data_IF_834017463893
#
_entry.id   IF_834017463893
#
_cell.length_a   1.000
_cell.length_b   1.000
_cell.length_c   1.000
_cell.angle_alpha   90.00
_cell.angle_beta   90.00
_cell.angle_gamma   90.00
#
_symmetry.space_group_name_H-M   'P 1'
#
loop_
_entity.id
_entity.type
_entity.pdbx_description
1 polymer ?
#
# COMPACT_ATOMS: atom_id res chain seq x y z
N UNK A 1 40.83 8.23 -83.21
CA UNK A 1 39.76 8.82 -82.28
C UNK A 1 38.76 7.51 -81.37
N UNK A 2 38.93 8.41 -80.32
CA UNK A 2 38.03 7.61 -79.35
C UNK A 2 37.37 8.89 -78.10
N UNK A 3 36.57 9.22 -78.02
CA UNK A 3 35.64 9.62 -76.81
C UNK A 3 34.74 8.51 -75.89
N UNK A 4 35.48 8.85 -74.18
CA UNK A 4 34.84 8.80 -73.24
C UNK A 4 34.00 7.42 -72.81
N UNK A 5 33.68 7.15 -71.57
CA UNK A 5 33.31 8.40 -70.48
C UNK A 5 33.53 7.62 -69.13
N UNK A 6 33.40 8.92 -68.07
CA UNK A 6 33.44 8.76 -66.47
C UNK A 6 32.23 7.72 -66.10
N UNK A 7 31.96 7.45 -64.95
CA UNK A 7 31.09 7.63 -63.85
C UNK A 7 30.45 6.62 -63.39
N UNK A 8 30.46 6.18 -61.63
CA UNK A 8 29.26 5.94 -61.09
C UNK A 8 29.67 4.48 -60.42
N UNK A 9 30.20 4.51 -59.13
CA UNK A 9 29.61 3.91 -57.96
C UNK A 9 29.90 4.55 -56.17
N UNK A 10 28.82 4.79 -56.07
CA UNK A 10 28.27 5.29 -54.63
C UNK A 10 26.98 5.56 -54.39
N UNK A 11 26.15 4.36 -54.14
CA UNK A 11 24.56 4.59 -54.05
C UNK A 11 23.81 3.32 -53.61
N UNK A 12 24.53 2.65 -52.93
CA UNK A 12 22.88 1.28 -52.49
C UNK A 12 23.18 1.32 -51.08
N UNK A 13 23.81 1.96 -50.13
CA UNK A 13 24.01 1.63 -48.80
C UNK A 13 23.02 2.37 -48.02
N UNK A 14 22.71 4.06 -48.53
CA UNK A 14 21.50 4.86 -47.68
C UNK A 14 20.05 4.27 -47.66
N UNK A 15 19.79 3.93 -49.13
CA UNK A 15 18.46 3.38 -48.82
C UNK A 15 17.94 2.71 -48.65
N UNK A 16 18.71 1.51 -47.76
CA UNK A 16 18.11 0.31 -47.03
C UNK A 16 18.11 0.93 -46.07
N UNK A 17 19.00 1.86 -44.86
CA UNK A 17 18.78 2.20 -43.54
C UNK A 17 17.56 3.50 -43.34
N UNK A 18 17.08 4.32 -44.83
CA UNK A 18 16.23 5.23 -44.54
C UNK A 18 14.87 4.57 -44.39
N UNK A 19 14.21 3.42 -45.46
CA UNK A 19 13.35 2.69 -45.34
C UNK A 19 13.42 1.77 -44.07
N UNK A 20 14.13 1.00 -43.47
CA UNK A 20 14.41 1.16 -42.04
C UNK A 20 13.78 2.12 -41.31
N UNK A 21 14.04 3.03 -40.95
CA UNK A 21 13.53 3.91 -40.39
C UNK A 21 12.30 4.52 -40.44
N UNK A 22 11.90 4.67 -41.57
CA UNK A 22 10.49 5.04 -42.05
C UNK A 22 9.37 3.95 -41.99
N UNK A 23 9.74 2.49 -41.96
CA UNK A 23 9.27 1.66 -41.10
C UNK A 23 9.06 1.76 -39.67
N UNK A 24 10.29 1.78 -38.94
CA UNK A 24 10.16 1.84 -37.14
C UNK A 24 9.05 3.25 -37.12
N UNK A 25 9.19 4.54 -37.70
CA UNK A 25 8.56 5.97 -37.67
C UNK A 25 7.10 5.64 -37.63
N UNK A 26 6.66 4.29 -38.61
CA UNK A 26 5.19 3.94 -38.93
C UNK A 26 4.50 3.46 -38.21
N UNK A 27 5.67 2.20 -37.50
CA UNK A 27 5.35 1.37 -36.33
C UNK A 27 5.42 2.27 -35.17
N UNK A 28 5.97 3.21 -34.49
CA UNK A 28 5.60 4.08 -33.82
C UNK A 28 4.44 5.14 -33.68
N UNK A 29 4.36 5.68 -35.08
CA UNK A 29 2.98 6.35 -34.78
C UNK A 29 1.86 5.36 -34.67
N UNK A 30 1.77 3.88 -35.17
CA UNK A 30 0.71 3.21 -35.36
C UNK A 30 0.42 2.81 -33.66
N UNK A 31 1.07 2.82 -33.15
CA UNK A 31 1.34 2.02 -31.62
C UNK A 31 0.72 3.55 -30.82
N UNK A 32 1.26 4.61 -30.87
CA UNK A 32 0.89 6.06 -30.34
C UNK A 32 -0.06 6.57 -30.48
N UNK A 33 -0.63 5.59 -32.08
CA UNK A 33 -2.60 6.21 -31.92
C UNK A 33 -3.22 5.06 -31.12
N UNK A 34 -2.49 4.01 -31.17
CA UNK A 34 -3.68 2.84 -30.07
C UNK A 34 -3.90 3.48 -28.42
N UNK A 35 -2.76 3.90 -28.48
CA UNK A 35 -2.21 4.34 -26.82
C UNK A 35 -3.35 5.14 -26.62
N UNK A 36 -3.38 6.39 -27.90
CA UNK A 36 -4.57 7.10 -27.59
C UNK A 36 -5.79 7.41 -27.44
N UNK A 37 -5.73 6.00 -28.15
CA UNK A 37 -7.13 5.19 -28.54
C UNK A 37 -7.94 4.66 -27.23
N UNK A 38 -6.45 4.08 -26.34
CA UNK A 38 -7.22 3.62 -25.19
C UNK A 38 -7.37 4.74 -24.03
N UNK A 39 -6.59 5.24 -23.70
CA UNK A 39 -6.93 6.81 -23.17
C UNK A 39 -7.89 7.40 -23.02
N UNK A 40 -8.34 7.91 -24.60
CA UNK A 40 -9.75 8.27 -24.90
C UNK A 40 -10.74 7.47 -23.86
N UNK A 41 -10.82 6.44 -24.87
CA UNK A 41 -11.83 5.52 -24.26
C UNK A 41 -11.69 5.50 -22.62
N UNK A 42 -10.70 5.30 -21.65
CA UNK A 42 -10.68 5.75 -20.63
C UNK A 42 -11.32 6.68 -19.89
N UNK A 43 -11.11 8.17 -20.51
CA UNK A 43 -11.51 9.28 -20.19
C UNK A 43 -13.16 9.03 -20.37
N UNK A 44 -13.58 9.05 -21.21
CA UNK A 44 -15.23 8.73 -22.11
C UNK A 44 -15.73 7.74 -20.31
N UNK A 45 -15.17 6.65 -20.46
CA UNK A 45 -15.77 5.44 -19.40
C UNK A 45 -15.93 6.11 -17.82
N UNK A 46 -14.91 7.23 -17.47
CA UNK A 46 -14.57 7.97 -16.25
C UNK A 46 -15.98 9.19 -16.05
N UNK A 47 -16.08 9.86 -17.13
CA UNK A 47 -17.32 10.88 -17.53
C UNK A 47 -18.27 10.19 -17.47
N UNK A 48 -18.59 8.95 -17.67
CA UNK A 48 -19.79 8.32 -17.94
C UNK A 48 -20.14 8.14 -16.46
N UNK A 49 -19.45 7.61 -15.78
CA UNK A 49 -19.49 6.89 -14.26
C UNK A 49 -19.48 8.27 -13.69
N UNK A 50 -18.87 9.62 -13.34
CA UNK A 50 -19.33 11.02 -12.77
C UNK A 50 -20.59 11.65 -13.08
N UNK A 51 -21.67 11.44 -14.38
CA UNK A 51 -22.36 11.77 -14.68
C UNK A 51 -23.66 10.98 -13.66
N UNK A 52 -23.35 9.50 -13.90
CA UNK A 52 -24.49 8.62 -13.06
C UNK A 52 -24.15 8.28 -11.57
N UNK A 53 -23.01 8.77 -11.02
CA UNK A 53 -22.85 9.55 -9.70
C UNK A 53 -23.56 10.88 -9.25
N UNK A 54 -23.19 11.80 -10.34
CA UNK A 54 -23.79 13.17 -10.13
C UNK A 54 -25.74 12.90 -10.18
N UNK A 55 -26.37 12.64 -11.16
CA UNK A 55 -27.78 11.99 -10.74
C UNK A 55 -28.14 11.00 -9.84
N UNK A 56 -27.33 9.88 -9.29
CA UNK A 56 -27.88 9.88 -7.68
C UNK A 56 -27.43 10.70 -6.95
N UNK A 57 -26.63 11.92 -6.63
CA UNK A 57 -26.72 12.77 -5.67
C UNK A 57 -27.71 13.57 -5.46
N UNK A 58 -28.73 13.60 -6.77
CA UNK A 58 -29.83 14.72 -7.36
C UNK A 58 -31.05 13.77 -6.84
N UNK A 59 -31.14 12.92 -6.36
CA UNK A 59 -31.78 12.00 -6.10
C UNK A 59 -32.21 11.69 -4.83
N UNK A 60 -32.24 12.85 -3.90
CA UNK A 60 -32.68 12.49 -2.35
C UNK A 60 -34.33 12.84 -2.16
N UNK A 61 -34.62 12.36 -1.73
CA UNK A 61 -36.34 12.49 -0.86
C UNK A 61 -36.26 13.66 0.12
N UNK A 62 -36.81 14.67 -0.33
CA UNK A 62 -37.01 16.12 0.38
C UNK A 62 -37.93 15.28 2.48
N UNK A 63 -36.86 15.36 3.28
CA UNK A 63 -37.12 15.17 4.61
C UNK A 63 -38.25 16.79 4.93
N UNK A 64 -39.43 16.56 4.82
CA UNK A 64 -40.12 17.79 5.60
C UNK A 64 -40.40 17.68 6.67
N UNK A 65 -40.31 19.26 7.52
CA UNK A 65 -40.60 18.94 8.76
C UNK A 65 -41.86 18.71 9.63
N UNK A 66 -41.98 18.06 10.17
CA UNK A 66 -43.33 17.86 11.14
C UNK A 66 -44.12 19.01 11.90
N UNK A 67 -44.92 19.73 11.42
CA UNK A 67 -45.67 20.72 12.38
C UNK A 67 -46.78 20.19 13.48
N UNK A 68 -46.73 20.95 14.34
CA UNK A 68 -47.08 20.80 16.33
C UNK A 68 -48.92 20.64 15.60
N UNK A 69 -49.57 20.19 16.76
CA UNK A 69 -51.27 20.51 16.75
C UNK A 69 -51.77 19.39 16.37
N UNK A 70 -52.47 17.94 17.21
CA UNK A 70 -53.95 18.40 17.63
C UNK A 70 -54.28 17.53 18.87
N UNK A 71 -55.25 17.94 19.56
CA UNK A 71 -56.08 16.69 20.68
C UNK A 71 -57.05 15.67 20.82
N UNK A 72 -56.54 14.91 21.51
CA UNK A 72 -57.63 14.15 22.29
C UNK A 72 -57.43 13.93 23.25
N UNK A 73 -58.48 14.30 24.18
CA UNK A 73 -58.77 13.63 26.16
C UNK A 73 -59.18 12.47 26.67
N UNK A 74 -58.63 11.78 27.36
CA UNK A 74 -59.07 10.83 28.28
C UNK A 74 -59.73 9.62 28.20
N UNK A 75 -59.67 8.82 29.38
CA UNK A 75 -59.13 9.47 31.08
C UNK A 75 -58.16 7.89 31.45
N UNK A 76 -58.02 8.53 32.46
CA UNK A 76 -57.37 7.23 33.43
C UNK A 76 -57.08 5.84 33.64
N UNK A 77 -56.24 5.61 34.46
CA UNK A 77 -55.94 4.60 35.74
C UNK A 77 -54.78 5.00 36.42
N UNK A 78 -54.34 5.52 37.41
CA UNK A 78 -53.08 5.84 38.16
C UNK A 78 -52.65 4.28 39.23
N UNK A 79 -51.65 3.74 38.99
CA UNK A 79 -50.64 2.79 40.05
C UNK A 79 -49.51 3.69 40.11
N UNK A 80 -48.69 3.97 41.08
CA UNK A 80 -47.55 4.63 41.51
C UNK A 80 -47.69 3.26 43.13
N UNK A 81 -46.18 3.05 43.57
CA UNK A 81 -44.58 3.35 43.52
C UNK A 81 -44.08 1.84 43.50
N UNK A 82 -42.74 1.96 43.87
CA UNK A 82 -41.41 2.50 44.55
C UNK A 82 -40.38 2.62 43.69
N UNK A 83 -39.99 3.97 44.68
CA UNK A 83 -38.12 4.26 44.25
C UNK A 83 -37.68 3.14 45.33
N UNK A 84 -36.77 2.52 44.44
CA UNK A 84 -34.76 1.92 45.48
C UNK A 84 -33.93 1.25 43.74
N UNK A 85 -33.29 1.98 43.80
CA UNK A 85 -32.09 1.85 42.98
C UNK A 85 -31.45 2.56 42.51
N UNK A 86 -31.42 3.92 43.07
CA UNK A 86 -30.21 4.51 43.57
C UNK A 86 -28.89 3.75 44.53
N UNK A 87 -28.42 3.10 43.59
CA UNK A 87 -27.24 2.11 44.30
C UNK A 87 -26.72 1.48 43.02
N UNK A 88 -26.31 1.39 41.80
CA UNK A 88 -25.49 0.32 40.83
C UNK A 88 -24.67 0.63 39.41
N UNK A 89 -25.24 1.86 39.48
CA UNK A 89 -24.83 2.73 37.62
C UNK A 89 -23.96 3.76 37.77
N UNK A 90 -23.07 3.49 38.69
CA UNK A 90 -21.62 4.73 38.75
C UNK A 90 -20.41 3.77 38.22
N UNK A 91 -20.41 2.73 37.42
CA UNK A 91 -19.66 2.06 36.62
C UNK A 91 -19.59 3.38 35.70
N UNK A 92 -19.02 4.11 36.13
CA UNK A 92 -18.66 5.32 34.55
C UNK A 92 -17.82 4.67 33.99
N UNK A 93 -18.32 4.02 32.43
CA UNK A 93 -18.14 3.99 31.19
C UNK A 93 -16.84 4.92 31.13
N UNK A 94 -15.43 4.88 31.10
CA UNK A 94 -14.80 5.28 30.47
C UNK A 94 -15.25 5.65 29.10
N UNK A 95 -15.24 6.95 28.34
CA UNK A 95 -15.68 6.60 27.02
C UNK A 95 -14.21 7.03 26.50
N UNK A 96 -13.70 5.70 26.16
CA UNK A 96 -12.15 5.99 26.02
C UNK A 96 -11.89 6.83 24.45
N UNK A 97 -12.13 8.52 25.06
CA UNK A 97 -12.30 9.28 23.75
C UNK A 97 -11.13 9.28 23.36
N UNK A 98 -10.79 8.71 22.16
CA UNK A 98 -9.48 9.12 21.38
C UNK A 98 -9.50 10.25 20.64
N UNK A 99 -8.49 10.94 20.39
CA UNK A 99 -8.12 12.04 19.80
C UNK A 99 -7.30 12.01 18.48
N UNK A 100 -8.40 12.38 17.66
CA UNK A 100 -7.94 11.87 15.58
C UNK A 100 -7.49 13.97 15.41
N UNK A 101 -8.35 14.80 15.97
CA UNK A 101 -7.29 16.16 15.52
C UNK A 101 -6.10 16.68 16.16
N UNK A 102 -5.38 16.87 15.42
CA UNK A 102 -3.66 17.20 16.27
C UNK A 102 -4.02 18.99 16.22
N UNK A 103 -3.92 19.50 17.17
CA UNK A 103 -3.20 21.42 17.15
C UNK A 103 -2.23 21.27 17.12
N UNK A 104 -2.15 22.28 15.66
CA UNK A 104 -0.22 22.38 15.87
C UNK A 104 0.66 21.74 15.26
N UNK A 105 0.48 20.85 14.61
CA UNK A 105 1.67 19.79 13.33
C UNK A 105 1.50 20.38 12.24
N UNK A 106 1.88 21.76 11.87
CA UNK A 106 2.26 22.00 10.51
C UNK A 106 2.72 20.59 9.38
N UNK A 107 2.49 20.07 8.48
CA UNK A 107 3.06 19.24 7.34
C UNK A 107 4.01 18.12 8.50
N UNK A 108 3.01 17.11 8.64
CA UNK A 108 3.41 16.31 9.55
C UNK A 108 4.37 15.12 8.42
N UNK A 109 5.42 15.31 8.93
CA UNK A 109 6.36 13.90 7.98
C UNK A 109 6.31 12.53 8.03
N UNK A 110 5.53 12.35 9.04
CA UNK A 110 4.85 10.70 9.42
C UNK A 110 4.18 10.79 11.13
N UNK A 111 2.96 9.57 10.66
CA UNK A 111 2.20 8.94 11.74
C UNK A 111 3.02 9.44 13.34
N UNK A 112 4.44 9.82 13.59
CA UNK A 112 5.16 9.52 15.11
C UNK A 112 4.58 11.62 15.51
N UNK A 113 5.07 12.63 13.88
CA UNK A 113 4.95 13.88 14.54
C UNK A 113 3.33 13.99 15.05
N UNK A 114 2.44 13.24 14.36
CA UNK A 114 0.75 13.33 14.78
C UNK A 114 0.72 12.62 16.18
N UNK A 115 1.38 11.44 16.25
CA UNK A 115 1.71 11.26 17.66
C UNK A 115 2.28 12.14 18.74
N UNK A 116 3.25 12.63 18.53
CA UNK A 116 3.37 13.62 19.60
C UNK A 116 3.22 15.15 19.63
N UNK A 117 2.37 15.17 18.65
CA UNK A 117 1.18 16.62 18.71
C UNK A 117 0.05 15.73 19.92
N UNK A 118 -0.23 14.61 20.07
CA UNK A 118 -1.38 14.52 21.21
C UNK A 118 -2.57 13.37 20.14
N UNK A 119 -2.38 13.12 18.74
CA UNK A 119 -2.96 12.18 18.37
C UNK A 119 -3.05 10.38 19.14
N UNK A 120 -4.15 9.86 19.27
CA UNK A 120 -4.54 8.93 19.66
C UNK A 120 -5.12 8.18 19.22
N UNK A 121 -6.06 8.01 18.74
CA UNK A 121 -6.73 7.06 17.49
C UNK A 121 -5.54 6.35 16.54
N UNK A 122 -6.13 5.66 16.56
CA UNK A 122 -5.74 4.58 15.63
C UNK A 122 -6.56 4.87 14.46
N UNK A 123 -5.90 5.02 12.89
CA UNK A 123 -7.01 5.64 11.71
C UNK A 123 -5.77 5.85 10.36
N UNK A 124 -6.75 6.63 9.83
CA UNK A 124 -5.74 7.31 8.38
C UNK A 124 -5.61 8.92 8.54
N UNK A 125 -4.68 9.22 8.59
CA UNK A 125 -4.26 10.88 8.84
C UNK A 125 -3.54 10.79 7.42
N UNK A 126 -3.28 12.02 7.47
CA UNK A 126 -2.35 12.79 5.86
C UNK A 126 -1.02 13.69 6.47
N UNK A 127 0.00 13.18 5.95
CA UNK A 127 1.33 13.31 6.08
C UNK A 127 1.71 13.96 4.79
N UNK A 128 3.04 14.65 5.14
CA UNK A 128 3.92 15.14 3.93
C UNK A 128 5.59 15.01 3.95
N UNK A 129 5.51 13.83 3.82
CA UNK A 129 7.03 12.81 3.76
C UNK A 129 7.95 14.00 2.88
N UNK A 130 9.09 14.63 3.30
CA UNK A 130 10.03 15.44 3.02
C UNK A 130 9.19 17.01 2.36
N UNK A 131 8.48 17.27 3.11
CA UNK A 131 7.39 18.74 2.75
C UNK A 131 6.96 18.79 1.39
N UNK A 132 6.68 17.53 0.50
CA UNK A 132 6.61 17.60 -0.40
C UNK A 132 5.13 17.47 -0.97
N UNK A 133 4.32 16.47 -1.11
CA UNK A 133 3.24 15.79 -1.11
C UNK A 133 2.37 15.13 0.43
N UNK A 134 0.96 15.35 -0.04
CA UNK A 134 0.46 15.28 1.32
C UNK A 134 0.03 13.95 0.69
N UNK A 135 0.03 12.72 1.74
CA UNK A 135 0.15 11.37 1.46
C UNK A 135 -1.27 10.58 2.52
N UNK A 136 -2.30 10.15 2.27
CA UNK A 136 -3.08 9.26 2.76
C UNK A 136 -2.10 8.11 3.33
N UNK A 137 -2.05 8.19 4.57
CA UNK A 137 -1.70 6.78 5.65
C UNK A 137 -2.40 6.13 6.57
N UNK A 138 -1.89 4.84 7.13
CA UNK A 138 -3.00 4.42 7.94
C UNK A 138 -1.54 4.53 9.15
N UNK A 139 -2.33 5.21 10.38
CA UNK A 139 -1.40 4.99 11.24
C UNK A 139 -1.87 4.27 12.90
N UNK A 140 -1.20 3.55 13.63
CA UNK A 140 -1.51 2.97 14.63
C UNK A 140 -0.42 3.94 15.93
N UNK A 141 -1.50 4.63 16.18
CA UNK A 141 -1.44 5.54 17.27
C UNK A 141 -1.17 4.52 19.05
N UNK A 142 -1.60 3.35 19.27
CA UNK A 142 -2.02 2.58 20.29
C UNK A 142 -0.57 1.26 20.57
N UNK A 143 -0.53 0.98 19.77
CA UNK A 143 0.39 -0.29 19.27
C UNK A 143 2.22 0.51 20.12
N UNK A 144 2.33 -0.26 21.47
CA UNK A 144 3.42 0.21 21.94
C UNK A 144 3.62 1.75 22.04
N UNK A 145 2.94 2.51 21.99
CA UNK A 145 3.03 3.72 22.28
C UNK A 145 2.32 4.06 21.42
N UNK A 146 2.02 3.79 19.93
CA UNK A 146 1.84 4.40 18.40
C UNK A 146 3.07 4.87 18.31
N UNK A 147 2.40 5.47 16.78
CA UNK A 147 3.24 6.77 15.79
C UNK A 147 3.50 5.24 14.81
N UNK A 148 3.61 4.72 15.00
CA UNK A 148 3.84 3.54 13.25
C UNK A 148 2.51 4.20 12.13
N UNK A 149 3.39 4.08 11.52
CA UNK A 149 3.07 4.42 9.70
C UNK A 149 3.11 3.44 9.01
N UNK A 150 1.99 2.50 8.54
CA UNK A 150 2.05 1.35 8.19
C UNK A 150 1.81 1.74 6.74
N UNK A 151 3.15 0.79 6.21
CA UNK A 151 3.83 0.65 4.70
C UNK A 151 2.89 -0.14 3.85
N UNK A 152 2.19 -1.31 4.44
CA UNK A 152 2.07 -2.57 3.51
C UNK A 152 0.70 -3.16 5.10
N UNK A 153 -0.12 -3.38 3.86
CA UNK A 153 -1.09 -4.47 4.93
C UNK A 153 -1.84 -5.56 3.95
N UNK A 154 -1.75 -6.67 4.33
CA UNK A 154 -2.71 -7.69 3.61
C UNK A 154 -3.76 -8.24 4.14
N UNK A 155 -4.73 -8.53 3.78
CA UNK A 155 -5.59 -9.55 4.50
C UNK A 155 -6.87 -10.05 3.81
N UNK A 156 -7.86 -10.76 4.16
CA UNK A 156 -9.50 -10.66 3.44
C UNK A 156 -9.59 -9.42 4.07
N UNK A 157 -10.26 -8.24 3.24
CA UNK A 157 -10.47 -7.08 3.26
C UNK A 157 -11.96 -7.01 2.90
N UNK A 158 -12.43 -8.14 2.28
CA UNK A 158 -13.78 -8.10 1.28
C UNK A 158 -13.68 -7.32 0.09
N UNK A 159 -14.14 -6.51 -0.29
CA UNK A 159 -14.55 -5.49 -1.50
C UNK A 159 -12.39 -4.37 -1.49
N UNK A 160 -12.24 -4.34 -0.27
CA UNK A 160 -10.91 -3.26 -0.22
C UNK A 160 -9.75 -4.68 -0.42
N UNK A 161 -9.86 -5.77 -0.96
CA UNK A 161 -8.73 -6.36 -1.62
C UNK A 161 -8.40 -6.23 -2.76
N UNK A 162 -6.71 -6.11 -3.13
CA UNK A 162 -6.39 -5.72 -4.20
C UNK A 162 -5.19 -6.70 -4.89
N UNK A 163 -4.55 -6.57 -5.96
CA UNK A 163 -3.95 -7.46 -6.65
C UNK A 163 -2.25 -7.00 -6.26
N UNK A 164 -1.57 -7.56 -6.02
CA UNK A 164 -0.06 -7.17 -5.88
C UNK A 164 0.60 -7.58 -6.77
N UNK A 165 0.36 -8.22 -7.71
CA UNK A 165 0.91 -9.03 -8.97
C UNK A 165 1.03 -7.27 -9.96
N UNK A 166 1.39 -6.16 -9.56
CA UNK A 166 1.47 -5.02 -10.52
C UNK A 166 3.22 -4.53 -10.82
N UNK A 167 3.16 -3.93 -12.09
CA UNK A 167 4.33 -3.04 -12.61
C UNK A 167 5.25 -2.43 -11.60
N UNK A 168 6.43 -2.42 -11.89
CA UNK A 168 7.08 -0.77 -11.14
C UNK A 168 6.49 0.40 -10.97
N UNK A 169 5.87 0.96 -12.02
CA UNK A 169 5.17 1.99 -12.04
C UNK A 169 4.21 2.32 -10.79
N UNK A 170 3.23 0.88 -11.10
CA UNK A 170 2.43 0.97 -9.30
C UNK A 170 2.88 0.76 -8.22
N UNK A 171 4.15 0.03 -7.93
CA UNK A 171 5.33 0.14 -6.93
C UNK A 171 5.70 1.27 -6.35
N UNK A 172 6.34 1.73 -7.35
CA UNK A 172 6.35 3.31 -7.20
C UNK A 172 5.66 4.33 -6.35
N UNK A 173 4.41 4.49 -6.76
CA UNK A 173 3.23 5.36 -6.72
C UNK A 173 2.60 4.64 -5.30
N UNK A 174 2.43 3.64 -5.51
CA UNK A 174 1.63 3.10 -4.47
C UNK A 174 -0.08 2.78 -4.81
N UNK A 175 -0.21 1.88 -4.52
CA UNK A 175 -1.95 1.04 -4.70
C UNK A 175 -2.40 0.42 -3.68
N UNK A 176 -4.09 0.51 -4.03
CA UNK A 176 -4.65 -0.42 -2.85
C UNK A 176 -5.65 0.81 -2.35
N UNK A 177 -6.16 0.39 -1.12
CA UNK A 177 -6.85 1.44 -0.02
C UNK A 177 -6.18 1.14 1.24
N UNK A 178 -6.27 2.15 1.68
CA UNK A 178 -5.49 2.31 3.08
C UNK A 178 -6.35 2.09 4.20
N UNK A 179 -7.91 1.84 4.17
CA UNK A 179 -8.84 1.12 4.89
C UNK A 179 -8.86 -0.86 4.26
N UNK A 180 -8.09 -0.89 3.65
CA UNK A 180 -8.42 -2.84 3.44
C UNK A 180 -6.45 -3.04 2.87
N UNK A 181 -6.71 -3.77 1.68
CA UNK A 181 -4.98 -3.73 1.37
C UNK A 181 -4.28 -2.68 0.33
N UNK A 182 -2.91 -2.72 0.67
CA UNK A 182 -2.32 -1.83 0.19
C UNK A 182 -0.94 -2.02 0.15
N UNK A 183 -0.36 -1.48 -0.86
CA UNK A 183 1.37 -0.83 -0.89
C UNK A 183 1.22 0.17 -0.98
N UNK A 184 1.78 1.14 0.22
CA UNK A 184 2.13 2.64 0.38
C UNK A 184 3.16 3.50 -1.33
N UNK A 185 3.82 2.57 -1.33
CA UNK A 185 4.86 3.34 -2.59
C UNK A 185 6.16 3.28 -2.27
N UNK A 186 7.12 2.95 -3.45
CA UNK A 186 8.22 2.70 -2.94
C UNK A 186 8.68 4.23 -2.89
N UNK A 187 8.42 5.03 -3.69
CA UNK A 187 8.60 6.66 -3.70
C UNK A 187 8.51 7.03 -1.89
N UNK A 188 7.66 7.05 -1.55
CA UNK A 188 6.92 7.39 0.25
C UNK A 188 7.92 6.52 1.08
N UNK A 189 8.36 5.32 0.67
CA UNK A 189 8.64 4.57 1.47
C UNK A 189 10.41 5.02 1.46
N UNK A 190 10.80 5.31 0.42
CA UNK A 190 12.39 6.17 0.67
C UNK A 190 12.19 7.45 1.22
N UNK A 191 11.24 8.04 0.96
CA UNK A 191 11.08 9.67 1.40
C UNK A 191 10.95 9.66 3.23
N UNK A 192 10.14 8.84 3.85
CA UNK A 192 9.99 8.58 4.88
C UNK A 192 11.57 7.95 5.69
N UNK A 193 12.10 6.65 4.92
CA UNK A 193 13.07 6.04 5.99
C UNK A 193 14.74 6.67 5.54
N UNK A 194 14.82 7.27 4.98
CA UNK A 194 16.24 7.81 4.70
C UNK A 194 16.65 9.35 5.30
N UNK A 195 15.15 10.00 5.59
CA UNK A 195 15.51 11.40 6.95
C UNK A 195 16.10 11.13 7.90
N UNK A 196 15.37 9.90 9.10
CA UNK A 196 16.14 9.30 10.37
C UNK A 196 16.28 7.66 10.19
N UNK A 197 16.80 7.44 11.11
CA UNK A 197 16.62 6.20 11.30
C UNK A 197 15.37 5.72 11.95
N UNK A 198 14.90 4.21 11.27
CA UNK A 198 13.73 3.86 11.21
C UNK A 198 13.54 2.24 11.44
N UNK A 199 12.72 2.42 13.03
CA UNK A 199 12.77 0.50 13.07
C UNK A 199 11.26 0.07 12.22
N UNK A 200 11.59 -1.21 11.66
CA UNK A 200 10.43 -1.26 11.09
C UNK A 200 9.83 -2.46 12.17
N UNK A 201 8.91 -2.66 11.91
CA UNK A 201 7.87 -3.54 12.49
C UNK A 201 7.10 -4.73 11.35
N UNK A 202 7.70 -6.04 11.60
CA UNK A 202 6.74 -6.84 10.45
C UNK A 202 5.44 -7.69 11.31
N UNK A 203 4.47 -7.62 11.26
CA UNK A 203 3.32 -7.89 11.95
C UNK A 203 2.98 -8.85 10.98
N UNK A 204 2.67 -10.22 11.04
CA UNK A 204 1.90 -11.42 10.87
C UNK A 204 0.97 -12.34 11.64
N UNK A 205 -0.15 -12.70 10.85
CA UNK A 205 -0.99 -13.66 11.33
C UNK A 205 -0.88 -14.92 10.40
N UNK A 206 -1.23 -16.17 11.29
CA UNK A 206 -1.48 -17.15 10.30
C UNK A 206 -3.09 -17.36 10.35
N UNK A 207 -3.74 -18.89 9.99
CA UNK A 207 -5.04 -19.12 9.81
C UNK A 207 -5.60 -20.37 11.02
N UNK A 208 -4.15 -21.05 11.09
CA UNK A 208 -4.19 -22.00 12.61
C UNK A 208 -4.75 -20.73 14.29
N UNK A 209 -4.15 -19.01 13.74
CA UNK A 209 -4.81 -18.18 14.85
C UNK A 209 -3.01 -17.76 15.71
N UNK A 210 -2.03 -18.35 15.12
CA UNK A 210 -1.26 -17.67 15.56
C UNK A 210 -0.44 -16.28 14.89
N UNK A 211 0.39 -15.43 15.86
CA UNK A 211 0.43 -14.25 15.10
C UNK A 211 2.20 -13.90 15.78
N UNK A 212 3.07 -13.46 15.16
CA UNK A 212 4.48 -12.49 15.40
C UNK A 212 4.72 -11.56 14.84
N UNK A 213 5.31 -10.89 15.95
CA UNK A 213 5.77 -9.32 15.60
C UNK A 213 7.48 -10.01 15.64
N UNK A 214 7.94 -9.36 14.92
CA UNK A 214 9.07 -8.73 14.26
C UNK A 214 9.97 -7.52 13.86
N UNK A 215 10.69 -7.21 14.66
CA UNK A 215 11.29 -5.52 14.92
C UNK A 215 12.42 -5.68 14.55
N UNK A 216 13.14 -4.57 13.81
CA UNK A 216 14.05 -4.78 13.30
C UNK A 216 15.12 -3.07 13.66
N UNK A 217 16.05 -3.28 14.10
CA UNK A 217 16.91 -2.26 14.63
C UNK A 217 17.15 -0.68 13.67
N UNK A 218 16.83 -1.23 12.16
CA UNK A 218 16.96 0.36 11.00
C UNK A 218 16.06 -0.63 10.03
N UNK A 219 15.85 0.38 9.37
CA UNK A 219 14.92 0.17 7.53
C UNK A 219 15.23 1.16 6.98
N UNK A 220 15.55 0.77 5.58
CA UNK A 220 15.32 1.89 4.74
C UNK A 220 15.41 1.64 3.54
N UNK A 221 14.65 2.14 2.69
CA UNK A 221 14.23 1.99 1.15
C UNK A 221 15.14 3.22 0.15
N UNK A 222 16.22 2.52 -0.80
CA UNK A 222 16.68 3.46 -1.53
C UNK A 222 16.07 4.10 -1.96
N UNK A 223 16.50 4.98 -3.15
CA UNK A 223 15.85 5.70 -4.20
C UNK A 223 15.64 4.97 -5.62
N UNK A 224 14.84 5.42 -6.30
CA UNK A 224 14.68 4.68 -7.98
C UNK A 224 16.22 4.50 -8.61
N UNK A 225 16.88 5.28 -8.49
CA UNK A 225 18.37 5.14 -9.04
C UNK A 225 19.02 3.39 -8.45
N UNK A 226 18.60 3.13 -6.89
CA UNK A 226 19.49 2.02 -6.76
C UNK A 226 18.13 1.14 -6.63
N UNK A 227 17.67 1.26 -7.75
CA UNK A 227 16.36 0.39 -7.83
C UNK A 227 15.50 -0.42 -6.44
N UNK A 228 15.42 1.16 -5.74
CA UNK A 228 14.54 0.81 -4.43
C UNK A 228 15.41 -0.26 -3.28
N UNK A 229 16.65 -0.56 -3.23
CA UNK A 229 17.39 -1.46 -2.62
C UNK A 229 16.90 -1.61 -1.36
N UNK A 230 16.57 -2.69 -0.55
CA UNK A 230 16.18 -2.77 1.06
C UNK A 230 17.69 -2.78 1.71
N UNK A 231 17.61 -2.23 2.85
CA UNK A 231 18.28 -2.01 3.92
C UNK A 231 17.55 -2.07 4.75
N UNK A 232 17.95 -3.47 5.71
CA UNK A 232 17.40 -3.83 6.84
C UNK A 232 18.28 -4.48 8.09
N UNK A 233 18.09 -3.43 9.06
CA UNK A 233 19.29 -3.74 10.31
C UNK A 233 19.05 -5.47 11.01
N UNK A 234 19.86 -6.13 11.90
CA UNK A 234 19.30 -7.07 12.97
C UNK A 234 18.51 -7.08 13.55
N UNK A 235 17.77 -7.48 13.70
CA UNK A 235 16.59 -7.92 14.93
C UNK A 235 16.92 -7.35 16.04
N UNK A 236 15.86 -6.80 17.08
CA UNK A 236 16.00 -5.77 18.01
C UNK A 236 16.37 -7.35 19.40
N UNK A 237 16.84 -6.55 20.35
CA UNK A 237 17.77 -7.35 21.24
C UNK A 237 16.65 -8.47 21.17
N UNK A 238 16.87 -9.74 21.89
CA UNK A 238 15.38 -10.77 22.31
C UNK A 238 14.64 -10.91 21.41
N UNK A 239 14.56 -10.44 19.86
CA UNK A 239 13.53 -10.81 19.06
C UNK A 239 15.23 -11.75 17.99
N UNK A 240 16.09 -11.87 18.03
CA UNK A 240 16.61 -12.50 16.74
C UNK A 240 16.40 -14.50 16.94
N UNK A 241 15.11 -14.58 16.51
CA UNK A 241 14.40 -15.62 16.26
C UNK A 241 14.82 -16.43 14.33
N UNK A 242 14.80 -17.42 14.35
CA UNK A 242 14.86 -17.97 13.13
C UNK A 242 13.83 -17.47 12.26
N UNK A 243 12.70 -17.00 12.71
CA UNK A 243 11.67 -16.45 11.61
C UNK A 243 12.62 -14.97 11.05
N UNK A 244 13.42 -14.14 11.93
CA UNK A 244 13.39 -13.21 11.31
C UNK A 244 14.57 -13.13 10.28
N UNK A 245 15.02 -14.50 10.12
CA UNK A 245 16.13 -14.37 8.72
C UNK A 245 15.10 -14.26 7.41
N UNK A 246 13.87 -14.64 7.20
CA UNK A 246 13.49 -14.53 6.29
C UNK A 246 13.26 -13.10 5.28
N UNK A 247 13.51 -11.98 6.21
CA UNK A 247 13.69 -10.79 6.02
C UNK A 247 14.60 -10.07 5.44
N UNK A 248 15.81 -10.85 6.61
CA UNK A 248 17.37 -10.54 6.41
C UNK A 248 17.93 -11.07 5.52
N UNK A 249 17.81 -12.16 4.82
CA UNK A 249 18.25 -12.68 3.32
C UNK A 249 17.81 -11.67 2.21
N UNK A 250 16.77 -10.45 2.35
CA UNK A 250 16.50 -10.27 1.32
C UNK A 250 17.77 -8.17 1.37
N UNK A 251 18.39 -8.38 2.61
CA UNK A 251 19.04 -7.22 3.21
C UNK A 251 20.12 -6.67 1.63
N UNK A 252 19.82 -5.62 1.14
CA UNK A 252 20.69 -5.40 0.42
C UNK A 252 20.52 -5.58 -1.14
N UNK A 253 19.64 -6.54 -1.56
CA UNK A 253 18.99 -6.06 -2.64
C UNK A 253 18.04 -5.28 -3.31
N UNK A 254 18.59 -5.11 -4.60
CA UNK A 254 17.09 -4.41 -5.51
C UNK A 254 15.77 -4.86 -5.68
N UNK A 255 14.60 -4.14 -5.13
CA UNK A 255 13.26 -4.42 -5.89
C UNK A 255 13.10 -4.89 -6.85
N UNK A 256 12.76 -6.07 -7.76
CA UNK A 256 12.03 -6.15 -8.90
C UNK A 256 10.22 -6.51 -8.68
N UNK A 257 9.59 -6.39 -10.30
CA UNK A 257 8.98 -6.27 -10.87
C UNK A 257 8.46 -7.21 -11.93
N UNK A 258 7.21 -7.76 -12.20
CA UNK A 258 7.15 -8.76 -13.73
C UNK A 258 7.81 -8.06 -14.61
N UNK A 259 7.97 -6.36 -14.64
CA UNK A 259 7.91 -5.67 -16.14
C UNK A 259 9.59 -4.89 -15.92
N UNK A 260 10.30 -5.10 -14.53
CA UNK A 260 11.63 -4.77 -14.29
C UNK A 260 12.58 -5.76 -13.63
N UNK A 261 13.06 -6.70 -13.83
CA UNK A 261 13.70 -7.82 -13.32
C UNK A 261 15.32 -7.02 -12.67
N UNK A 262 15.61 -6.90 -11.56
CA UNK A 262 16.50 -6.46 -10.37
C UNK A 262 17.53 -7.91 -9.73
N UNK A 263 16.66 -8.69 -9.95
CA UNK A 263 17.04 -9.92 -8.61
C UNK A 263 18.32 -10.70 -9.56
N UNK A 264 19.02 -11.43 -8.63
CA UNK A 264 19.96 -12.27 -9.17
C UNK A 264 20.13 -13.75 -9.25
N UNK A 265 18.81 -13.47 -9.61
CA UNK A 265 18.52 -15.27 -10.43
C UNK A 265 18.45 -15.05 -11.89
N UNK A 266 18.39 -16.68 -12.59
CA UNK A 266 18.31 -16.56 -13.74
C UNK A 266 16.89 -16.15 -13.89
N UNK A 267 15.86 -16.61 -13.59
CA UNK A 267 14.67 -16.21 -14.09
C UNK A 267 14.14 -15.25 -13.17
N UNK A 268 12.86 -14.47 -13.73
CA UNK A 268 12.38 -13.66 -13.40
C UNK A 268 11.34 -13.71 -12.09
N UNK A 269 11.83 -13.78 -10.54
CA UNK A 269 11.20 -14.28 -9.81
C UNK A 269 9.89 -13.44 -8.96
N UNK A 270 9.81 -12.12 -10.17
CA UNK A 270 8.64 -11.44 -9.81
C UNK A 270 7.19 -11.69 -10.52
N UNK A 271 8.28 -12.38 -12.00
CA UNK A 271 7.00 -12.74 -12.76
C UNK A 271 6.19 -14.15 -12.57
N UNK A 272 7.10 -14.91 -11.83
CA UNK A 272 7.22 -16.35 -11.32
C UNK A 272 6.01 -15.98 -10.35
N UNK A 273 6.25 -15.46 -9.25
CA UNK A 273 5.37 -15.51 -8.30
C UNK A 273 4.56 -14.42 -8.11
N UNK A 274 4.29 -13.49 -8.60
CA UNK A 274 3.03 -12.76 -8.77
C UNK A 274 2.93 -11.94 -7.86
N UNK A 275 4.01 -10.68 -7.58
CA UNK A 275 4.40 -9.45 -6.66
C UNK A 275 5.61 -8.66 -7.08
N UNK A 276 5.71 -7.46 -6.21
CA UNK A 276 6.89 -6.78 -6.53
C UNK A 276 7.75 -7.00 -5.11
N UNK A 277 8.71 -7.20 -4.92
CA UNK A 277 9.91 -7.10 -4.08
C UNK A 277 11.20 -7.34 -4.13
N UNK A 278 11.84 -7.14 -2.67
CA UNK A 278 13.42 -7.00 -3.02
C UNK A 278 14.02 -8.83 -2.83
N UNK A 279 13.89 -9.27 -4.30
CA UNK A 279 14.23 -10.61 -4.52
C UNK A 279 15.75 -10.70 -4.62
N UNK A 280 16.36 -11.70 -4.01
CA UNK A 280 17.66 -12.63 -4.14
C UNK A 280 17.44 -13.64 -5.10
N UNK A 281 18.14 -14.89 -4.46
CA UNK A 281 17.68 -16.47 -5.00
C UNK A 281 16.46 -16.75 -4.98
N UNK A 282 15.18 -15.64 -5.46
CA UNK A 282 13.66 -15.30 -5.25
C UNK A 282 13.34 -14.81 -3.44
N UNK A 283 13.22 -15.50 -2.45
CA UNK A 283 12.95 -15.42 -1.41
C UNK A 283 12.75 -16.48 -0.63
N UNK A 284 13.07 -15.76 1.10
CA UNK A 284 12.17 -16.76 2.01
C UNK A 284 11.16 -15.97 2.93
N UNK A 285 11.33 -14.94 2.72
CA UNK A 285 9.95 -14.10 2.96
C UNK A 285 9.52 -13.26 1.93
N UNK A 286 8.11 -13.12 1.71
CA UNK A 286 7.39 -12.29 0.25
C UNK A 286 5.79 -11.98 0.70
N UNK A 287 6.10 -11.35 1.42
CA UNK A 287 4.58 -10.59 1.82
C UNK A 287 3.37 -10.26 0.67
N UNK A 288 4.12 -9.39 -0.77
CA UNK A 288 3.78 -8.94 -1.33
C UNK A 288 2.85 -10.20 -2.58
N UNK A 289 3.11 -11.48 -2.38
CA UNK A 289 2.28 -12.46 -3.15
C UNK A 289 0.85 -12.19 -3.17
N UNK A 290 0.69 -13.27 -4.28
CA UNK A 290 -0.80 -13.77 -3.94
C UNK A 290 -1.84 -13.67 -2.79
N UNK A 291 -2.89 -13.59 -2.61
CA UNK A 291 -3.79 -13.81 -1.17
C UNK A 291 -4.36 -15.31 -1.65
N UNK A 292 -4.01 -16.06 -0.70
CA UNK A 292 -4.96 -17.13 -0.67
C UNK A 292 -5.95 -17.73 0.54
N UNK A 293 -7.27 -17.81 0.50
CA UNK A 293 -8.16 -18.26 1.69
C UNK A 293 -7.93 -19.37 2.11
N UNK A 294 -8.27 -19.49 3.47
CA UNK A 294 -8.36 -20.58 3.94
C UNK A 294 -8.92 -21.76 3.07
N UNK A 295 -7.97 -23.13 3.25
CA UNK A 295 -8.24 -24.08 2.02
C UNK A 295 -8.19 -24.03 0.77
N UNK A 296 -8.06 -22.75 -0.04
CA UNK A 296 -7.32 -22.60 -1.52
C UNK A 296 -6.55 -23.56 -2.18
N UNK A 297 -6.43 -24.39 -3.19
CA UNK A 297 -5.47 -24.95 -3.56
C UNK A 297 -4.30 -23.76 -4.45
N UNK A 298 -2.95 -24.17 -3.75
CA UNK A 298 -1.91 -23.41 -4.27
C UNK A 298 -0.81 -24.31 -4.03
N UNK A 299 0.40 -23.83 -4.83
CA UNK A 299 1.70 -24.59 -5.52
C UNK A 299 2.33 -24.53 -3.72
N UNK A 300 3.33 -25.04 -3.90
CA UNK A 300 4.52 -24.42 -2.60
C UNK A 300 4.90 -23.14 -3.25
N UNK A 301 5.78 -22.62 -2.15
CA UNK A 301 6.06 -21.04 -2.51
C UNK A 301 5.35 -20.23 -3.54
N UNK A 302 4.07 -20.42 -3.42
CA UNK A 302 3.04 -19.47 -4.00
C UNK A 302 2.54 -18.66 -2.43
N UNK A 303 1.73 -17.56 -2.77
CA UNK A 303 0.78 -16.43 -1.66
C UNK A 303 2.16 -16.03 -0.76
N UNK A 304 1.13 -15.00 0.61
CA UNK A 304 1.64 -14.34 1.38
C UNK A 304 2.64 -15.42 2.66
N UNK A 305 4.30 -15.55 2.54
CA UNK A 305 5.11 -16.54 2.88
C UNK A 305 5.91 -15.80 3.59
N UNK A 306 6.38 -16.63 4.71
CA UNK A 306 7.49 -16.35 5.58
C UNK A 306 7.84 -18.02 5.85
N UNK A 307 8.88 -18.40 5.16
CA UNK A 307 9.45 -19.50 5.33
C UNK A 307 10.00 -20.33 6.47
N UNK A 308 11.02 -19.39 7.33
CA UNK A 308 11.45 -19.19 9.09
C UNK A 308 10.26 -19.25 10.14
N UNK A 309 8.87 -19.54 9.54
CA UNK A 309 8.32 -18.91 10.45
C UNK A 309 7.04 -20.13 10.10
N UNK A 310 6.53 -20.05 9.19
CA UNK A 310 5.17 -21.42 8.97
C UNK A 310 5.60 -22.41 7.24
N UNK A 311 7.39 -22.22 6.78
CA UNK A 311 7.52 -22.74 5.80
C UNK A 311 6.86 -22.56 4.54
N UNK A 312 6.42 -23.16 4.04
CA UNK A 312 5.44 -22.99 2.70
C UNK A 312 3.80 -22.81 2.94
N UNK A 313 3.32 -22.66 4.48
CA UNK A 313 2.36 -22.15 4.54
C UNK A 313 1.75 -20.97 4.54
N UNK A 314 0.98 -20.64 3.38
CA UNK A 314 0.38 -19.46 3.16
C UNK A 314 -0.26 -18.28 4.69
N UNK A 315 0.36 -16.76 4.76
CA UNK A 315 -0.43 -16.24 6.26
C UNK A 315 -1.74 -15.82 5.68
N UNK A 316 -2.54 -15.72 6.68
CA UNK A 316 -3.69 -14.93 6.87
C UNK A 316 -3.60 -13.11 6.69
N UNK A 317 -2.64 -12.98 6.53
CA UNK A 317 -2.42 -11.24 7.16
C UNK A 317 -1.09 -11.25 7.08
N UNK A 318 -0.49 -9.82 6.41
CA UNK A 318 0.76 -9.00 7.33
C UNK A 318 0.73 -8.10 6.80
N UNK A 319 1.05 -7.16 8.02
CA UNK A 319 1.54 -5.32 8.01
C UNK A 319 2.88 -5.31 8.37
N UNK A 320 3.62 -4.52 7.43
CA UNK A 320 4.87 -3.75 7.63
C UNK A 320 4.58 -2.25 7.84
N UNK A 321 5.19 -1.66 9.30
CA UNK A 321 4.88 -0.77 9.83
C UNK A 321 6.37 0.32 10.16
N UNK A 322 7.01 0.90 9.79
CA UNK A 322 7.42 2.20 10.61
C UNK A 322 7.71 3.28 11.49
N UNK A 323 8.85 3.45 12.39
CA UNK A 323 8.69 3.96 13.23
C UNK A 323 9.98 5.30 13.83
N UNK A 324 10.08 6.28 14.02
CA UNK A 324 11.63 6.35 13.97
C UNK A 324 12.20 6.18 15.19
N UNK A 325 13.85 5.57 15.57
CA UNK A 325 14.17 4.64 16.37
C UNK A 325 14.14 5.41 17.61
N UNK A 326 13.83 6.54 17.18
CA UNK A 326 14.64 7.72 18.67
C UNK A 326 13.28 8.34 19.40
N UNK A 327 12.29 7.50 19.06
CA UNK A 327 10.93 7.70 19.21
C UNK A 327 10.43 7.58 20.71
N UNK A 328 10.02 8.60 21.23
CA UNK A 328 10.30 8.88 22.67
C UNK A 328 8.58 9.71 22.88
N UNK A 329 8.19 9.05 23.69
CA UNK A 329 6.43 9.60 24.00
C UNK A 329 6.82 11.16 25.22
#
# INVERSE_FOLDING_TARGET
>A
SGRLPLSGQSGRSSTNKDRSLDNLVESLGRSTREIRQEIQQGIQGIDTKLQNLTALASSRPSCDPLDTSESIVSPRRAIMPPEQSLRSAERRAKIDTCTKTVQNVPNPKSCADLRKGGATCDGIYVIFPKGRRAVRVQCDMTTQGGGWTILMRRGDYGDKMTSFNRNWLSYKNGFGDTEGEFWLGNDVLNFMTTEEPNILRVHMSSFDGDQINLDYSSFSVGNESSSYRLHVGPPVAGQSTPAANSLTYHNGHPFSTFDRKNDNFEQNCAATYKGGWWFNGCYFGFLTGEYFKQGEKRENWQGILWYDWKGHVALKGAEMMVRPKNFEM
#
